data_IF_545531065102
#
_entry.id   IF_545531065102
#
_cell.length_a   1.000
_cell.length_b   1.000
_cell.length_c   1.000
_cell.angle_alpha   90.00
_cell.angle_beta   90.00
_cell.angle_gamma   90.00
#
_symmetry.space_group_name_H-M   'P 1'
#
loop_
_entity.id
_entity.type
_entity.pdbx_description
1 polymer ?
#
# COMPACT_ATOMS: atom_id res chain seq x y z
N UNK A 1 -12.84 -2.32 -18.26
CA UNK A 1 -13.89 -1.13 -17.16
C UNK A 1 -12.10 -0.07 -17.14
N UNK A 2 -11.56 -0.86 -16.71
CA UNK A 2 -10.33 0.61 -16.18
C UNK A 2 -10.05 1.21 -17.01
N UNK A 3 -10.25 1.23 -18.10
CA UNK A 3 -9.33 2.03 -18.99
C UNK A 3 -10.23 3.35 -19.56
N UNK A 4 -11.10 3.39 -19.04
CA UNK A 4 -12.24 4.89 -19.23
C UNK A 4 -11.82 5.48 -17.77
N UNK A 5 -11.32 4.97 -16.75
CA UNK A 5 -11.29 5.52 -15.29
C UNK A 5 -12.73 5.23 -14.47
N UNK A 6 -12.25 5.00 -13.15
CA UNK A 6 -13.50 4.80 -12.44
C UNK A 6 -14.42 5.84 -12.22
N UNK A 7 -14.20 7.31 -12.20
CA UNK A 7 -14.93 8.57 -12.66
C UNK A 7 -16.13 8.00 -14.01
N UNK A 8 -15.86 7.11 -14.89
CA UNK A 8 -16.48 7.31 -15.74
C UNK A 8 -17.60 5.93 -15.56
N UNK A 9 -17.52 5.50 -14.93
CA UNK A 9 -18.10 4.09 -14.65
C UNK A 9 -19.39 4.27 -14.32
N UNK A 10 -20.56 3.81 -14.34
CA UNK A 10 -22.22 3.76 -13.84
C UNK A 10 -22.68 2.87 -13.36
N UNK A 11 -23.87 3.49 -12.32
CA UNK A 11 -24.42 2.08 -11.62
C UNK A 11 -24.99 1.36 -13.05
N UNK A 12 -25.41 1.56 -14.55
CA UNK A 12 -25.72 1.33 -15.13
C UNK A 12 -25.00 0.00 -15.75
N UNK A 13 -23.13 0.35 -15.61
CA UNK A 13 -22.27 -0.22 -16.30
C UNK A 13 -22.41 -1.00 -15.37
N UNK A 14 -22.10 -0.97 -13.99
CA UNK A 14 -22.24 -1.99 -12.86
C UNK A 14 -23.16 -2.97 -12.99
N UNK A 15 -24.40 -2.36 -12.96
CA UNK A 15 -25.45 -3.51 -13.05
C UNK A 15 -25.73 -4.63 -14.25
N UNK A 16 -25.27 -4.08 -15.55
CA UNK A 16 -25.17 -4.54 -16.84
C UNK A 16 -24.06 -5.64 -16.83
N UNK A 17 -22.97 -5.60 -15.97
CA UNK A 17 -21.82 -6.12 -15.91
C UNK A 17 -22.10 -7.43 -15.16
N UNK A 18 -22.48 -7.71 -13.94
CA UNK A 18 -23.29 -8.13 -12.72
C UNK A 18 -24.57 -8.94 -13.02
N UNK A 19 -25.03 -8.75 -13.91
CA UNK A 19 -26.25 -9.75 -14.52
C UNK A 19 -27.50 -9.18 -13.26
N UNK A 20 -27.34 -8.06 -12.64
CA UNK A 20 -28.34 -7.39 -11.89
C UNK A 20 -29.04 -6.70 -11.91
N UNK A 21 -30.43 -6.63 -11.24
CA UNK A 21 -31.42 -5.59 -11.59
C UNK A 21 -30.82 -3.64 -10.93
N UNK A 22 -31.12 -2.64 -10.98
CA UNK A 22 -31.09 -1.53 -10.85
C UNK A 22 -31.94 -1.62 -9.34
N UNK A 23 -32.62 -2.07 -8.97
CA UNK A 23 -33.75 -2.37 -7.90
C UNK A 23 -32.59 -3.07 -6.57
N UNK A 24 -32.15 -4.48 -6.74
CA UNK A 24 -31.40 -4.78 -6.57
C UNK A 24 -29.89 -4.38 -5.92
N UNK A 25 -29.41 -3.22 -7.07
CA UNK A 25 -28.12 -2.67 -6.61
C UNK A 25 -28.54 -1.77 -5.96
N UNK A 26 -29.66 -0.66 -5.51
CA UNK A 26 -29.94 -0.17 -4.62
C UNK A 26 -30.51 0.06 -3.57
N UNK A 27 -30.91 -1.65 -3.29
CA UNK A 27 -30.98 -2.00 -2.02
C UNK A 27 -29.94 -2.58 -1.32
N UNK A 28 -28.91 -2.66 -1.74
CA UNK A 28 -27.17 -2.69 -1.20
C UNK A 28 -26.79 -1.20 -0.69
N UNK A 29 -26.56 -0.27 -2.32
CA UNK A 29 -25.78 0.76 -1.84
C UNK A 29 -26.49 2.00 -2.65
N UNK A 30 -25.92 3.14 -1.83
CA UNK A 30 -26.53 4.06 -1.99
C UNK A 30 -25.88 4.80 -3.84
N UNK A 31 -25.17 4.78 -3.99
CA UNK A 31 -24.62 4.92 -5.27
C UNK A 31 -23.20 3.85 -5.54
N UNK A 32 -22.63 4.11 -6.42
CA UNK A 32 -21.16 3.75 -7.08
C UNK A 32 -20.07 3.73 -5.65
N UNK A 33 -20.35 4.59 -5.28
CA UNK A 33 -19.16 5.12 -3.89
C UNK A 33 -18.79 4.62 -3.36
N UNK A 34 -20.02 4.21 -2.52
CA UNK A 34 -20.66 2.95 -1.75
C UNK A 34 -20.41 2.06 -1.84
N UNK A 35 -20.56 1.16 -2.73
CA UNK A 35 -20.14 0.11 -3.06
C UNK A 35 -18.48 -0.26 -3.28
N UNK A 36 -17.65 1.18 -3.99
CA UNK A 36 -16.25 1.22 -3.90
C UNK A 36 -15.98 1.41 -2.80
N UNK A 37 -16.54 1.88 -1.69
CA UNK A 37 -15.84 2.21 -0.08
C UNK A 37 -15.98 0.63 0.39
N UNK A 38 -16.54 0.22 0.57
CA UNK A 38 -17.18 -1.51 0.52
C UNK A 38 -16.00 -1.91 0.34
N UNK A 39 -15.77 -2.52 -1.20
CA UNK A 39 -14.72 -3.21 -1.87
C UNK A 39 -13.48 -2.93 -1.02
N UNK A 40 -13.20 -1.31 -1.35
CA UNK A 40 -11.68 -0.54 -0.41
C UNK A 40 -11.69 -1.47 0.93
N UNK A 41 -12.50 -1.74 1.81
CA UNK A 41 -12.62 -2.09 3.07
C UNK A 41 -12.28 -3.86 3.05
N UNK A 42 -12.92 -4.42 1.82
CA UNK A 42 -12.85 -5.80 1.61
C UNK A 42 -11.38 -6.29 0.82
N UNK A 43 -10.65 -5.66 0.70
CA UNK A 43 -9.19 -5.26 0.11
C UNK A 43 -8.48 -5.22 1.22
N UNK A 44 -8.45 -4.46 1.93
CA UNK A 44 -7.95 -4.10 3.41
C UNK A 44 -7.44 -5.07 4.36
N UNK A 45 -8.82 -5.87 4.27
CA UNK A 45 -9.05 -6.89 5.09
C UNK A 45 -8.40 -8.23 4.72
N UNK A 46 -8.58 -8.17 3.45
CA UNK A 46 -7.70 -9.47 2.76
C UNK A 46 -6.41 -9.11 2.98
N UNK A 47 -5.91 -8.12 2.65
CA UNK A 47 -4.61 -7.59 3.10
C UNK A 47 -3.57 -7.87 4.51
N UNK A 48 -4.39 -7.47 5.32
CA UNK A 48 -4.73 -7.77 6.79
C UNK A 48 -4.41 -9.47 7.07
N UNK A 49 -5.30 -10.09 6.13
CA UNK A 49 -4.93 -11.24 6.78
C UNK A 49 -3.81 -12.01 6.27
N UNK A 50 -3.37 -11.91 4.84
CA UNK A 50 -2.39 -12.19 4.37
C UNK A 50 -0.79 -11.97 4.97
N UNK A 51 -0.79 -10.43 5.55
CA UNK A 51 0.02 -9.70 6.37
C UNK A 51 0.66 -10.23 7.20
N UNK A 52 -0.60 -11.10 8.46
CA UNK A 52 -0.73 -11.10 10.22
C UNK A 52 0.47 -12.19 10.08
N UNK A 53 0.21 -13.31 9.13
CA UNK A 53 1.10 -14.03 9.43
C UNK A 53 2.73 -14.38 8.89
N UNK A 54 2.98 -12.87 8.36
CA UNK A 54 4.56 -12.61 7.86
C UNK A 54 5.40 -11.58 8.49
N UNK A 55 3.99 -10.63 9.46
CA UNK A 55 4.81 -9.68 10.09
C UNK A 55 5.54 -9.48 10.97
N UNK A 56 6.35 -8.61 11.19
CA UNK A 56 7.27 -9.20 12.23
C UNK A 56 8.54 -10.24 12.31
N UNK A 57 8.05 -10.98 11.89
CA UNK A 57 9.01 -12.15 12.16
C UNK A 57 10.24 -11.89 11.49
N UNK A 58 10.65 -11.66 10.84
CA UNK A 58 11.88 -11.35 9.94
C UNK A 58 12.88 -11.20 10.84
N UNK A 59 12.81 -10.09 12.05
CA UNK A 59 13.70 -9.72 12.90
C UNK A 59 14.06 -8.70 12.33
N UNK A 60 14.41 -8.36 11.20
CA UNK A 60 14.88 -7.59 10.24
C UNK A 60 14.30 -5.90 10.05
N UNK A 61 12.76 -5.97 10.32
CA UNK A 61 11.87 -4.59 10.44
C UNK A 61 10.84 -5.39 9.90
N UNK A 62 10.03 -4.11 10.00
CA UNK A 62 8.46 -4.00 9.27
C UNK A 62 8.35 -4.34 7.89
N UNK A 63 9.78 -4.23 6.86
CA UNK A 63 10.45 -4.05 5.79
C UNK A 63 10.80 -5.45 5.32
N UNK A 64 10.47 -6.04 4.62
CA UNK A 64 10.35 -7.78 3.81
C UNK A 64 9.28 -8.29 3.38
N UNK A 65 9.07 -9.57 3.83
CA UNK A 65 8.34 -10.39 3.73
C UNK A 65 6.71 -9.69 3.47
N UNK A 66 6.83 -9.27 4.62
CA UNK A 66 5.13 -8.36 4.62
C UNK A 66 4.99 -7.60 3.21
N UNK A 67 6.04 -6.86 2.88
CA UNK A 67 5.96 -5.60 1.11
C UNK A 67 5.92 -6.91 0.69
N UNK A 68 7.00 -8.12 0.52
CA UNK A 68 6.63 -8.72 -0.45
C UNK A 68 5.14 -9.35 -0.87
N UNK A 69 4.61 -9.62 0.08
CA UNK A 69 3.04 -10.28 0.45
C UNK A 69 2.86 -8.95 0.13
N UNK A 70 2.33 -7.91 0.65
CA UNK A 70 1.78 -6.98 -0.10
C UNK A 70 2.24 -6.79 -1.85
N UNK A 71 2.92 -6.77 -1.95
CA UNK A 71 2.82 -6.68 -4.21
C UNK A 71 2.62 -7.52 -4.17
N UNK A 72 2.68 -8.62 -4.22
CA UNK A 72 2.22 -10.10 -4.61
C UNK A 72 0.36 -9.91 -4.21
N UNK A 73 0.21 -9.49 -3.33
CA UNK A 73 -1.49 -9.53 -3.54
C UNK A 73 -1.97 -8.32 -4.18
N UNK A 74 -1.60 -7.06 -4.22
CA UNK A 74 -1.15 -5.79 -4.67
C UNK A 74 -1.60 -6.81 -6.95
N UNK A 75 -0.70 -7.67 -6.93
CA UNK A 75 -0.46 -8.07 -8.12
C UNK A 75 -1.71 -8.83 -8.27
N UNK A 76 -2.02 -9.37 -7.44
CA UNK A 76 -3.78 -10.11 -7.93
C UNK A 76 -4.61 -9.22 -8.21
N UNK A 77 -4.75 -8.19 -7.03
CA UNK A 77 -6.05 -7.33 -6.79
C UNK A 77 -5.40 -5.97 -8.11
N UNK A 78 -5.03 -6.29 -8.56
CA UNK A 78 -4.12 -5.10 -9.46
C UNK A 78 -4.96 -3.72 -9.66
N UNK A 79 -6.25 -4.38 -10.69
CA UNK A 79 -7.13 -3.50 -11.26
C UNK A 79 -7.98 -2.22 -9.69
N UNK A 80 -7.95 -3.05 -8.85
CA UNK A 80 -8.67 -2.54 -6.96
C UNK A 80 -7.46 -1.98 -6.87
N UNK A 81 -6.50 -1.89 -6.73
CA UNK A 81 -5.13 -1.06 -6.18
C UNK A 81 -5.12 0.06 -6.99
N UNK A 82 -5.13 -0.29 -8.11
CA UNK A 82 -5.00 1.05 -9.30
C UNK A 82 -5.88 2.45 -8.57
N UNK A 83 -7.21 1.41 -8.68
CA UNK A 83 -8.57 2.68 -8.38
C UNK A 83 -8.13 3.36 -7.38
N UNK A 84 -7.54 2.85 -5.95
CA UNK A 84 -7.30 2.95 -4.37
C UNK A 84 -6.09 4.00 -4.75
N UNK A 85 -5.24 3.61 -5.72
CA UNK A 85 -3.48 4.43 -4.91
C UNK A 85 -3.30 5.62 -5.69
N UNK A 86 -4.07 5.53 -7.24
CA UNK A 86 -4.31 6.96 -7.90
C UNK A 86 -5.34 7.68 -7.52
N UNK A 87 -5.93 7.29 -6.53
CA UNK A 87 -7.17 8.33 -5.60
C UNK A 87 -8.44 8.92 -6.63
N UNK A 88 -8.55 8.06 -7.33
CA UNK A 88 -9.59 7.94 -8.49
C UNK A 88 -10.72 8.52 -7.65
N UNK A 89 -11.97 8.87 -8.46
CA UNK A 89 -13.32 9.33 -7.29
C UNK A 89 -12.88 10.71 -6.97
N UNK A 90 -13.40 10.93 -5.88
CA UNK A 90 -12.80 11.88 -4.50
C UNK A 90 -11.92 12.06 -3.55
N UNK A 91 -11.05 10.34 -3.91
CA UNK A 91 -9.91 9.89 -3.72
C UNK A 91 -10.03 9.65 -1.79
N UNK A 92 -11.34 9.28 -1.59
CA UNK A 92 -11.77 8.68 -0.73
C UNK A 92 -11.00 7.10 -0.49
N UNK A 93 -11.30 6.19 -1.42
CA UNK A 93 -10.12 5.41 -1.49
C UNK A 93 -8.66 5.43 -0.88
N UNK A 94 -8.24 5.99 -1.29
CA UNK A 94 -6.88 6.35 -1.11
C UNK A 94 -6.41 7.10 0.59
N UNK A 95 -7.63 8.33 0.38
CA UNK A 95 -7.38 8.37 2.38
C UNK A 95 -7.83 7.28 3.39
N UNK A 96 -8.44 6.84 3.37
CA UNK A 96 -9.06 5.58 3.98
C UNK A 96 -7.53 4.45 3.67
N UNK A 97 -6.94 3.91 2.75
CA UNK A 97 -6.27 2.89 2.57
C UNK A 97 -5.14 3.61 3.60
N UNK A 98 -4.72 4.59 3.28
CA UNK A 98 -3.34 5.14 4.24
C UNK A 98 -3.57 5.76 5.36
N UNK A 99 -4.47 6.41 5.78
CA UNK A 99 -5.33 5.90 7.34
C UNK A 99 -4.99 5.09 7.73
N UNK A 100 -5.64 3.85 7.51
CA UNK A 100 -5.63 2.29 7.90
C UNK A 100 -4.81 2.16 8.01
N UNK A 101 -4.17 1.90 7.03
CA UNK A 101 -2.06 1.31 7.30
C UNK A 101 -1.55 2.49 7.92
N UNK A 102 -1.29 3.48 7.98
CA UNK A 102 -0.75 4.35 8.62
C UNK A 102 -1.16 4.45 10.27
N UNK A 103 -2.38 3.71 10.64
CA UNK A 103 -2.63 3.69 12.10
C UNK A 103 -1.98 1.97 12.49
N UNK A 104 -2.29 1.51 11.64
CA UNK A 104 -1.26 0.19 11.98
C UNK A 104 -0.29 -0.21 11.99
N UNK A 105 0.66 0.70 11.41
CA UNK A 105 1.90 1.06 11.12
C UNK A 105 2.59 1.55 12.29
N UNK A 106 1.60 2.73 13.09
CA UNK A 106 2.22 3.03 14.30
C UNK A 106 1.86 2.27 15.52
N UNK A 107 1.18 1.53 15.41
CA UNK A 107 0.92 0.38 16.84
C UNK A 107 2.09 -0.22 16.75
N UNK A 108 2.24 -0.54 15.30
CA UNK A 108 3.36 -1.62 15.07
C UNK A 108 4.97 -0.83 15.60
N UNK A 109 5.47 0.24 15.08
CA UNK A 109 6.46 0.76 15.82
C UNK A 109 6.78 0.82 17.05
N UNK A 110 5.37 1.46 17.76
CA UNK A 110 5.46 1.88 19.11
C UNK A 110 5.45 0.28 19.94
N UNK A 111 5.22 -0.71 19.22
CA UNK A 111 4.60 -1.53 20.08
C UNK A 111 6.35 -2.59 20.19
N UNK A 112 6.88 -2.81 18.68
CA UNK A 112 8.31 -2.68 18.77
C UNK A 112 9.00 -2.37 19.56
N UNK A 113 9.59 -0.55 19.64
CA UNK A 113 10.00 0.16 20.67
C UNK A 113 10.14 -0.37 21.89
N UNK A 114 8.95 -0.57 22.73
CA UNK A 114 8.75 -0.66 23.87
C UNK A 114 9.07 -2.18 24.10
N UNK A 115 8.67 -3.01 23.36
CA UNK A 115 8.73 -4.64 24.00
C UNK A 115 10.99 -4.38 23.49
N UNK A 116 11.63 -3.78 22.67
CA UNK A 116 12.96 -3.66 22.50
C UNK A 116 13.83 -2.90 23.71
N UNK A 117 13.02 -1.74 24.22
CA UNK A 117 13.49 -1.03 25.37
C UNK A 117 13.87 0.60 24.87
N UNK A 118 13.66 0.44 23.37
CA UNK A 118 14.75 1.53 23.01
C UNK A 118 13.59 2.62 22.57
N UNK A 119 13.85 4.23 22.36
CA UNK A 119 13.69 5.48 22.59
C UNK A 119 13.08 5.49 20.90
N UNK A 120 12.41 5.50 20.55
CA UNK A 120 11.92 6.18 19.24
C UNK A 120 12.52 7.85 19.33
N UNK A 121 12.71 8.14 18.00
CA UNK A 121 13.39 9.76 17.94
C UNK A 121 12.82 10.72 17.16
N UNK A 122 12.08 10.25 16.72
CA UNK A 122 11.05 11.24 15.70
C UNK A 122 9.35 10.03 16.66
N UNK A 123 8.27 11.53 16.07
CA UNK A 123 6.67 10.94 16.34
C UNK A 123 6.68 9.55 15.59
N UNK A 124 5.90 8.72 16.08
CA UNK A 124 5.58 7.14 15.55
C UNK A 124 4.36 8.04 14.23
N UNK A 125 3.55 8.54 14.93
CA UNK A 125 2.82 8.64 13.48
C UNK A 125 3.24 9.77 12.52
N UNK A 126 4.33 10.40 12.42
CA UNK A 126 4.83 11.37 11.56
C UNK A 126 5.75 9.69 10.69
N UNK A 127 6.44 8.76 11.25
CA UNK A 127 7.36 8.24 10.70
C UNK A 127 6.47 6.92 10.43
N UNK A 128 5.19 6.59 10.26
CA UNK A 128 4.55 5.53 10.04
C UNK A 128 3.71 6.34 8.37
N UNK A 129 3.18 7.86 8.43
CA UNK A 129 2.72 8.16 7.45
C UNK A 129 3.89 8.02 6.37
N UNK A 130 5.04 9.02 6.75
CA UNK A 130 6.04 8.81 5.79
C UNK A 130 6.80 7.72 5.16
N UNK A 131 6.87 6.61 5.65
CA UNK A 131 6.48 4.81 5.67
C UNK A 131 5.63 4.45 4.61
N UNK A 132 4.19 4.87 4.85
CA UNK A 132 2.99 4.25 4.03
C UNK A 132 3.07 5.08 2.79
N UNK A 133 3.13 6.38 3.02
CA UNK A 133 2.98 7.08 1.75
C UNK A 133 4.24 6.68 0.61
N UNK A 134 5.40 6.06 0.92
CA UNK A 134 6.84 5.68 0.19
C UNK A 134 5.99 4.21 -0.75
N UNK A 135 5.60 3.43 0.40
CA UNK A 135 4.99 2.00 -0.14
C UNK A 135 4.09 2.26 -1.15
N UNK A 136 3.20 3.11 -0.54
CA UNK A 136 2.24 3.25 -1.39
C UNK A 136 2.60 3.57 -2.73
N UNK A 137 3.42 5.30 -2.62
CA UNK A 137 3.50 5.25 -4.10
C UNK A 137 4.38 4.63 -5.13
N UNK A 138 6.07 3.77 -4.41
CA UNK A 138 6.39 2.80 -5.22
C UNK A 138 5.58 1.49 -5.83
N UNK A 139 4.53 1.17 -4.95
CA UNK A 139 3.33 0.02 -5.29
C UNK A 139 2.51 0.82 -6.67
N UNK A 140 2.25 1.91 -6.40
CA UNK A 140 1.39 2.66 -7.38
C UNK A 140 2.23 2.82 -8.99
N UNK A 141 3.36 3.05 -8.82
CA UNK A 141 4.20 2.50 -9.76
C UNK A 141 4.71 1.43 -10.23
N UNK A 142 5.07 0.52 -9.61
CA UNK A 142 4.90 -1.03 -10.11
C UNK A 142 3.66 -1.23 -10.80
N UNK A 143 3.15 -1.07 -10.18
CA UNK A 143 1.62 -1.38 -11.02
C UNK A 143 1.66 -1.60 -12.67
N UNK A 144 1.87 -0.15 -12.55
CA UNK A 144 1.54 0.59 -13.75
C UNK A 144 2.69 0.03 -14.78
N UNK A 145 4.11 -0.24 -14.46
CA UNK A 145 5.03 -0.65 -14.81
C UNK A 145 5.01 -1.50 -16.23
N UNK A 146 5.49 -1.24 -17.48
CA UNK A 146 6.06 -2.19 -18.51
C UNK A 146 7.21 -2.09 -19.11
N UNK A 147 8.30 -3.37 -18.79
CA UNK A 147 8.04 -4.46 -17.92
C UNK A 147 8.18 -3.90 -16.33
N UNK A 148 7.71 -5.33 -16.07
CA UNK A 148 7.35 -4.95 -14.31
C UNK A 148 9.35 -4.98 -13.80
N UNK A 149 9.46 -4.86 -12.88
CA UNK A 149 10.53 -5.52 -11.92
C UNK A 149 10.30 -6.40 -11.34
N UNK A 150 10.97 -7.59 -11.11
CA UNK A 150 10.60 -8.74 -10.23
C UNK A 150 10.23 -8.26 -8.60
N UNK A 151 9.06 -8.89 -8.25
CA UNK A 151 8.53 -8.56 -6.62
C UNK A 151 10.17 -8.29 -5.69
N UNK A 152 10.98 -9.88 -5.69
CA UNK A 152 11.77 -9.79 -4.72
C UNK A 152 13.05 -8.29 -4.83
N UNK A 153 13.30 -8.16 -6.06
CA UNK A 153 14.08 -6.94 -6.57
C UNK A 153 13.82 -5.61 -6.23
N UNK A 154 12.79 -5.20 -6.09
CA UNK A 154 11.89 -4.37 -5.54
C UNK A 154 11.95 -4.20 -4.08
N UNK A 155 11.59 -4.84 -3.56
CA UNK A 155 10.81 -5.61 -1.85
C UNK A 155 12.69 -5.50 -1.11
N UNK A 156 13.54 -5.84 -1.97
CA UNK A 156 14.80 -6.23 -1.64
C UNK A 156 15.48 -4.48 -1.35
N UNK A 157 15.35 -3.59 -2.51
CA UNK A 157 15.53 -2.18 -2.63
C UNK A 157 14.68 -1.45 -1.33
N UNK A 158 13.43 -1.91 -1.27
CA UNK A 158 12.76 -1.22 0.00
C UNK A 158 13.19 -1.52 1.25
N UNK A 159 13.55 -2.61 1.69
CA UNK A 159 14.58 -3.01 2.58
C UNK A 159 15.86 -2.92 2.89
N UNK A 160 16.57 -2.53 2.01
CA UNK A 160 18.11 -1.62 2.28
C UNK A 160 17.44 -0.41 2.73
N UNK A 161 16.60 0.45 1.83
CA UNK A 161 16.00 1.91 2.10
C UNK A 161 15.98 2.20 3.55
N UNK A 162 14.94 1.09 3.81
CA UNK A 162 14.48 1.20 5.12
C UNK A 162 15.16 0.93 6.44
N UNK A 163 16.74 -0.10 6.12
CA UNK A 163 17.77 -0.40 7.01
C UNK A 163 18.23 0.69 7.04
N UNK A 164 19.01 1.52 5.96
CA UNK A 164 20.24 2.15 5.76
C UNK A 164 19.78 3.67 5.78
N UNK A 165 18.86 3.75 5.05
CA UNK A 165 17.92 5.47 5.11
C UNK A 165 18.68 6.01 3.54
N UNK A 166 17.99 6.84 3.05
CA UNK A 166 18.14 7.73 1.81
C UNK A 166 19.77 8.18 1.76
N UNK A 167 20.36 8.66 2.93
CA UNK A 167 21.87 8.65 3.13
C UNK A 167 22.60 8.07 1.93
N UNK A 168 22.35 6.39 2.60
CA UNK A 168 23.27 5.47 2.36
C UNK A 168 22.53 5.15 0.85
N UNK A 169 21.78 5.46 0.81
CA UNK A 169 20.68 4.74 -0.46
C UNK A 169 21.38 5.53 -2.12
N UNK A 170 21.69 6.66 -1.70
CA UNK A 170 22.07 8.09 -2.40
C UNK A 170 23.59 7.86 -2.74
N UNK A 171 24.36 6.80 -2.00
CA UNK A 171 25.76 6.50 -2.64
C UNK A 171 26.84 7.18 -1.27
N UNK A 172 25.82 7.98 0.03
CA UNK A 172 26.69 8.60 0.98
C UNK A 172 26.99 7.60 2.17
N UNK A 173 28.02 7.08 2.64
CA UNK A 173 28.45 6.60 3.95
C UNK A 173 28.91 8.00 4.57
N UNK A 174 29.03 7.26 6.14
CA UNK A 174 29.19 8.02 7.40
C UNK A 174 29.96 8.89 7.44
N UNK A 175 31.35 8.70 6.59
CA UNK A 175 32.10 9.47 6.56
C UNK A 175 32.13 10.74 5.23
N UNK A 176 31.33 10.47 4.63
CA UNK A 176 31.44 11.56 3.73
C UNK A 176 31.04 10.52 2.31
N UNK A 177 30.97 11.62 0.92
CA UNK A 177 30.76 10.81 -0.42
C UNK A 177 32.30 10.19 -0.99
N UNK A 178 31.69 8.56 -1.22
CA UNK A 178 32.83 8.24 -2.20
C UNK A 178 32.16 8.31 -4.02
N UNK A 179 32.80 8.98 -4.52
CA UNK A 179 32.48 8.56 -5.49
C UNK A 179 32.30 7.61 -6.59
N UNK A 180 31.29 6.97 -7.57
CA UNK A 180 31.27 5.58 -7.26
C UNK A 180 32.40 5.05 -8.51
N UNK A 181 33.15 3.78 -7.71
CA UNK A 181 34.01 2.89 -8.60
C UNK A 181 33.50 2.48 -9.87
N UNK A 182 34.04 2.92 -10.60
CA UNK A 182 33.73 2.67 -11.97
C UNK A 182 33.78 1.46 -12.74
#
# INVERSE_FOLDING_TARGET
>A
MLERGYSSITVEDITTRADLGRATFYAHYTDKDALFEQIVDEVIADMQVRLEPVFGKDGRGFTGQAITALFHHAAQERDTYRVILRGEGDGLGLRRFVDDRSARVTEYFTHRSDAEGVRMRIDPEILARAWVGEIATVLAWWLESDPRAPIDDITDELLNLSLHGRYWASGFDAEGAQPPTS
#
